data_IF_843847019150
#
_entry.id   IF_843847019150
#
_cell.length_a   1.000
_cell.length_b   1.000
_cell.length_c   1.000
_cell.angle_alpha   90.00
_cell.angle_beta   90.00
_cell.angle_gamma   90.00
#
_symmetry.space_group_name_H-M   'P 1'
#
loop_
_entity.id
_entity.type
_entity.pdbx_description
1 polymer ?
#
# COMPACT_ATOMS: atom_id res chain seq x y z
N UNK A 1 14.85 5.04 -6.75
CA UNK A 1 14.21 3.56 -6.19
C UNK A 1 13.27 3.01 -7.35
N UNK A 2 12.81 1.75 -7.11
CA UNK A 2 11.89 1.53 -7.30
C UNK A 2 10.62 0.84 -7.23
N UNK A 3 9.71 1.35 -7.68
CA UNK A 3 8.08 1.54 -7.13
C UNK A 3 6.73 0.63 -7.41
N UNK A 4 5.83 0.30 -6.56
CA UNK A 4 4.76 -0.11 -7.02
C UNK A 4 3.39 0.36 -6.35
N UNK A 5 2.58 0.68 -6.92
CA UNK A 5 1.44 1.75 -6.35
C UNK A 5 0.26 0.65 -6.99
N UNK A 6 -0.40 0.28 -5.92
CA UNK A 6 -1.52 -0.65 -5.65
C UNK A 6 -2.51 0.27 -5.40
N UNK A 7 -3.59 0.18 -5.70
CA UNK A 7 -4.97 1.53 -5.66
C UNK A 7 -6.33 0.65 -5.81
N UNK A 8 -7.33 0.84 -4.46
CA UNK A 8 -8.41 0.47 -4.65
C UNK A 8 -9.68 1.62 -4.64
N UNK A 9 -10.50 1.36 -5.49
CA UNK A 9 -11.78 2.59 -5.04
C UNK A 9 -12.12 2.42 -3.87
N UNK A 10 -12.96 3.50 -3.41
CA UNK A 10 -13.84 3.57 -2.43
C UNK A 10 -15.38 4.02 -2.71
N UNK A 11 -14.93 4.04 -3.88
CA UNK A 11 -16.66 5.15 -4.55
C UNK A 11 -17.73 4.55 -3.62
N UNK A 12 -17.85 3.15 -4.10
CA UNK A 12 -19.07 1.90 -3.93
C UNK A 12 -18.69 0.88 -2.75
N UNK A 13 -17.67 1.77 -1.99
CA UNK A 13 -17.05 0.47 -0.75
C UNK A 13 -18.60 0.86 0.18
N UNK A 14 -18.62 -0.48 1.15
CA UNK A 14 -19.20 -0.48 2.09
C UNK A 14 -19.09 0.78 3.44
N UNK A 15 -20.42 0.98 3.94
CA UNK A 15 -20.30 1.67 5.56
C UNK A 15 -18.97 1.90 5.97
N UNK A 16 -18.07 2.41 6.54
CA UNK A 16 -17.13 2.44 7.57
C UNK A 16 -15.98 1.51 7.37
N UNK A 17 -15.86 1.51 5.56
CA UNK A 17 -14.45 0.87 5.10
C UNK A 17 -13.36 1.72 5.41
N UNK A 18 -13.29 2.92 5.90
CA UNK A 18 -11.96 3.81 5.70
C UNK A 18 -11.66 3.43 7.31
N UNK A 19 -12.23 3.15 8.40
CA UNK A 19 -12.15 2.80 9.74
C UNK A 19 -11.66 1.00 9.63
N UNK A 20 -12.33 0.35 8.78
CA UNK A 20 -11.96 -1.02 8.48
C UNK A 20 -10.26 -0.95 8.24
N UNK A 21 -10.16 -0.43 6.78
CA UNK A 21 -8.78 -0.20 6.32
C UNK A 21 -7.38 0.30 7.43
N UNK A 22 -8.29 1.28 8.11
CA UNK A 22 -7.13 2.11 8.71
C UNK A 22 -6.32 0.77 10.34
N UNK A 23 -7.98 0.32 10.74
CA UNK A 23 -7.22 -0.64 11.65
C UNK A 23 -6.43 -1.73 11.26
N UNK A 24 -7.22 -2.46 9.23
CA UNK A 24 -6.63 -3.56 9.55
C UNK A 24 -4.65 -3.77 9.03
N UNK A 25 -4.12 -1.69 8.70
CA UNK A 25 -3.12 -1.10 8.61
C UNK A 25 -2.57 -1.35 9.55
N UNK A 26 -2.79 -0.83 11.09
CA UNK A 26 -2.21 -0.36 12.20
C UNK A 26 -2.17 -1.88 12.61
N UNK A 27 -3.19 -3.16 12.93
CA UNK A 27 -3.18 -4.18 13.73
C UNK A 27 -2.21 -5.62 12.79
N UNK A 28 -1.84 -5.08 11.41
CA UNK A 28 -1.58 -6.14 10.92
C UNK A 28 -0.74 -6.16 9.42
N UNK A 29 -1.01 -4.94 8.54
CA UNK A 29 -0.87 -4.93 7.49
C UNK A 29 0.61 -4.22 7.76
N UNK A 30 1.14 -3.35 8.48
CA UNK A 30 1.86 -1.99 8.57
C UNK A 30 3.22 -3.29 9.56
N UNK A 31 3.06 -4.31 10.53
CA UNK A 31 4.02 -5.41 11.30
C UNK A 31 3.95 -6.06 10.17
N UNK A 32 3.15 -6.63 9.57
CA UNK A 32 3.79 -7.57 7.82
C UNK A 32 4.96 -6.95 7.30
N UNK A 33 4.79 -5.23 6.75
CA UNK A 33 5.54 -4.94 5.75
C UNK A 33 7.00 -4.26 6.35
N UNK A 34 6.85 -4.51 7.65
CA UNK A 34 8.03 -3.74 8.60
C UNK A 34 8.89 -4.41 8.80
N UNK A 35 10.17 -4.24 7.72
CA UNK A 35 11.44 -5.14 7.81
C UNK A 35 11.05 -6.79 6.80
N UNK A 36 10.09 -6.16 6.12
CA UNK A 36 10.43 -7.58 4.68
C UNK A 36 11.59 -7.13 3.81
N UNK A 37 12.06 -7.88 4.09
CA UNK A 37 12.89 -8.11 3.12
C UNK A 37 13.08 -7.42 1.78
N UNK A 38 14.07 -6.45 0.99
CA UNK A 38 13.61 -5.75 -0.26
C UNK A 38 12.59 -4.74 -0.50
N UNK A 39 12.04 -4.49 0.90
CA UNK A 39 11.22 -3.38 0.58
C UNK A 39 12.19 -2.12 1.64
N UNK A 40 12.20 -1.21 0.79
CA UNK A 40 12.73 0.15 1.75
C UNK A 40 11.52 0.61 3.04
N UNK A 41 10.58 0.96 2.19
CA UNK A 41 9.53 1.92 3.07
C UNK A 41 8.46 1.20 2.25
N UNK A 42 7.22 1.46 2.64
CA UNK A 42 5.55 1.51 2.14
C UNK A 42 4.66 2.47 3.16
N UNK A 43 4.02 3.45 2.31
CA UNK A 43 3.15 4.03 2.80
C UNK A 43 2.08 3.57 2.50
N UNK A 44 0.55 3.71 3.15
CA UNK A 44 -1.12 3.44 3.08
C UNK A 44 -1.49 4.67 2.99
N UNK A 45 -1.97 5.20 1.93
CA UNK A 45 -2.74 6.42 1.54
C UNK A 45 -4.04 6.31 1.36
N UNK A 46 -5.04 6.97 1.61
CA UNK A 46 -6.53 7.36 1.48
C UNK A 46 -7.12 8.65 1.51
N UNK A 47 -8.02 8.58 0.32
CA UNK A 47 -8.88 9.46 0.13
C UNK A 47 -10.30 9.19 0.55
N UNK A 48 -11.32 9.49 1.44
CA UNK A 48 -12.69 9.36 1.96
C UNK A 48 -13.40 9.41 1.03
N UNK A 49 -14.38 8.25 0.70
CA UNK A 49 -15.17 8.06 -0.60
C UNK A 49 -14.89 7.97 -2.05
N UNK A 50 -13.20 7.97 -1.81
CA UNK A 50 -12.49 8.13 -3.23
C UNK A 50 -11.35 7.00 -3.45
N UNK A 51 -10.33 6.44 -2.56
CA UNK A 51 -9.23 5.53 -2.64
C UNK A 51 -8.66 5.33 -1.35
N UNK A 52 -8.19 3.72 -1.65
CA UNK A 52 -7.31 3.93 -1.18
C UNK A 52 -6.14 2.80 -1.49
N UNK A 53 -4.62 3.46 -1.40
CA UNK A 53 -3.67 2.94 -1.99
C UNK A 53 -2.21 2.52 -0.65
N UNK A 54 -1.72 1.51 -1.47
CA UNK A 54 0.18 1.25 -1.16
C UNK A 54 0.66 1.57 -1.90
N UNK A 55 1.63 2.09 -1.68
CA UNK A 55 2.96 2.70 -2.34
C UNK A 55 3.90 1.45 -1.57
N UNK A 56 4.86 1.32 -2.73
CA UNK A 56 5.97 0.16 -2.03
C UNK A 56 6.93 0.71 -3.04
N UNK A 57 8.20 1.13 -1.69
CA UNK A 57 9.37 1.28 -2.76
C UNK A 57 10.32 0.28 -2.15
N UNK A 58 11.47 -0.26 -3.69
CA UNK A 58 12.23 -1.43 -3.19
C UNK A 58 13.01 -1.25 -3.50
N UNK A 59 14.43 -1.98 -3.19
CA UNK A 59 15.95 -2.09 -3.24
C UNK A 59 16.12 -1.77 -4.58
N UNK A 60 15.66 -3.19 -4.78
CA UNK A 60 15.93 -3.66 -6.72
C UNK A 60 15.15 -4.07 -7.71
N UNK A 61 14.87 -3.97 -8.78
CA UNK A 61 14.02 -4.07 -9.76
C UNK A 61 13.11 -5.49 -9.34
N UNK A 62 14.33 -6.40 -9.02
CA UNK A 62 13.96 -7.94 -9.24
C UNK A 62 12.87 -8.16 -8.03
N UNK A 63 12.96 -7.77 -6.77
CA UNK A 63 12.58 -7.56 -5.84
C UNK A 63 10.62 -6.83 -5.86
N UNK A 64 10.78 -5.59 -6.56
CA UNK A 64 9.58 -5.00 -6.92
C UNK A 64 8.93 -5.87 -8.18
N UNK A 65 9.46 -6.36 -9.21
CA UNK A 65 8.75 -7.48 -10.60
C UNK A 65 8.56 -8.57 -9.41
N UNK A 66 9.15 -9.88 -8.52
CA UNK A 66 8.56 -10.32 -8.16
C UNK A 66 7.29 -9.98 -7.24
N UNK A 67 7.52 -8.83 -5.98
CA UNK A 67 6.34 -8.74 -5.58
C UNK A 67 5.08 -8.28 -6.49
N UNK A 68 5.13 -7.49 -7.35
CA UNK A 68 4.23 -7.54 -8.41
C UNK A 68 3.58 -8.47 -9.09
N UNK A 69 3.95 -9.49 -9.46
CA UNK A 69 3.40 -10.60 -10.00
C UNK A 69 2.52 -11.58 -8.80
N UNK A 70 3.20 -11.79 -7.83
CA UNK A 70 2.25 -12.41 -6.84
C UNK A 70 1.49 -11.62 -6.28
N UNK A 71 1.77 -10.61 -6.31
CA UNK A 71 0.26 -9.27 -5.63
C UNK A 71 -0.89 -9.07 -7.07
N UNK A 72 -0.48 -9.39 -7.90
CA UNK A 72 -1.16 -9.47 -9.22
C UNK A 72 -2.33 -10.59 -9.34
N UNK A 73 -1.56 -12.06 -9.13
CA UNK A 73 -1.88 -13.18 -8.73
C UNK A 73 -3.07 -13.01 -7.80
N UNK A 74 -2.62 -12.98 -6.58
CA UNK A 74 -3.90 -12.64 -5.66
C UNK A 74 -4.46 -11.05 -5.47
N UNK A 75 -4.58 -10.52 -6.44
CA UNK A 75 -4.89 -9.12 -6.54
C UNK A 75 -6.55 -9.30 -5.36
N UNK A 76 -7.68 -9.97 -6.19
CA UNK A 76 -8.95 -10.06 -5.73
C UNK A 76 -9.08 -10.57 -4.59
N UNK A 77 -8.11 -11.61 -3.85
CA UNK A 77 -8.25 -12.59 -2.27
C UNK A 77 -7.31 -11.52 -1.06
N UNK A 78 -6.63 -10.70 -1.80
CA UNK A 78 -5.84 -9.45 -0.88
C UNK A 78 -6.70 -8.64 -0.25
N UNK A 79 -6.18 -8.84 1.26
CA UNK A 79 -7.41 -7.90 2.58
C UNK A 79 -8.05 -6.95 2.35
N UNK A 80 -6.90 -6.03 1.43
CA UNK A 80 -7.55 -4.36 1.10
C UNK A 80 -8.92 -4.70 0.44
N UNK A 81 -8.65 -5.80 -0.56
CA UNK A 81 -9.85 -5.67 -1.45
C UNK A 81 -11.04 -6.35 -1.31
N UNK A 82 -10.64 -7.51 -0.20
CA UNK A 82 -11.57 -8.12 0.59
C UNK A 82 -12.66 -7.17 1.62
N UNK A 83 -11.53 -6.19 2.54
CA UNK A 83 -12.07 -5.35 3.36
C UNK A 83 -12.73 -4.42 1.98
N UNK A 84 -12.58 -3.63 1.30
CA UNK A 84 -13.37 -2.64 0.07
C UNK A 84 -14.35 -3.58 -0.11
N UNK A 85 -14.16 -4.89 -0.49
CA UNK A 85 -15.46 -5.69 -1.45
C UNK A 85 -14.86 -5.75 -3.16
N UNK A 86 -13.98 -5.18 -3.90
CA UNK A 86 -13.62 -5.25 -5.06
C UNK A 86 -12.06 -5.36 -5.42
N UNK A 87 -11.41 -5.65 -6.32
CA UNK A 87 -10.03 -5.79 -6.69
C UNK A 87 -9.56 -4.56 -7.05
N UNK A 88 -8.34 -4.30 -6.87
CA UNK A 88 -7.43 -2.62 -7.01
C UNK A 88 -7.95 -2.32 -8.39
N UNK A 89 -8.16 -0.92 -8.89
CA UNK A 89 -8.19 -0.45 -10.25
C UNK A 89 -7.16 -0.29 -10.58
N UNK A 90 -5.73 -0.33 -9.78
CA UNK A 90 -4.64 0.17 -10.76
C UNK A 90 -3.69 -0.58 -9.94
N UNK A 91 -2.71 -1.23 -10.81
CA UNK A 91 -1.35 -1.73 -10.14
C UNK A 91 -0.09 -1.44 -11.43
N UNK A 92 0.44 -0.84 -10.78
CA UNK A 92 1.36 0.53 -11.86
C UNK A 92 2.47 0.48 -10.82
N UNK A 93 3.78 0.35 -11.87
CA UNK A 93 5.16 0.48 -11.47
C UNK A 93 5.40 2.07 -11.93
N UNK A 94 6.41 1.99 -10.99
CA UNK A 94 6.89 3.86 -11.13
C UNK A 94 8.38 3.34 -10.39
N UNK A 95 9.07 4.92 -10.57
CA UNK A 95 10.31 5.08 -10.09
C UNK A 95 10.16 6.33 -9.24
N UNK A 96 10.80 6.09 -7.99
CA UNK A 96 11.29 7.04 -7.15
C UNK A 96 12.28 8.02 -7.49
N UNK A 97 12.38 9.39 -7.52
CA UNK A 97 13.22 10.20 -8.16
C UNK A 97 14.08 10.62 -7.39
N UNK A 98 13.20 10.95 -6.39
CA UNK A 98 13.83 11.38 -4.58
C UNK A 98 13.32 11.43 -4.09
N UNK A 99 13.69 11.51 -2.51
CA UNK A 99 13.08 11.84 -1.44
C UNK A 99 13.88 12.52 -0.41
N UNK A 100 12.59 13.33 0.28
CA UNK A 100 13.37 14.65 0.73
C UNK A 100 12.84 14.05 2.31
N UNK A 101 13.60 14.40 3.61
CA UNK A 101 13.08 13.36 4.78
C UNK A 101 12.01 15.05 5.35
N UNK A 102 12.78 16.42 5.18
CA UNK A 102 11.96 16.97 6.08
C UNK A 102 12.57 17.56 7.13
N UNK A 103 12.23 19.04 7.21
CA UNK A 103 13.22 19.56 8.69
C UNK A 103 12.23 19.37 10.47
N UNK A 104 10.83 18.96 9.85
CA UNK A 104 10.25 18.01 11.05
C UNK A 104 10.54 16.46 11.36
N UNK A 105 11.75 15.42 10.32
CA UNK A 105 11.36 14.78 10.62
C UNK A 105 10.35 13.55 9.72
N UNK A 106 10.75 12.39 9.83
CA UNK A 106 10.09 11.10 9.72
C UNK A 106 9.82 9.94 10.96
N UNK A 107 8.64 10.10 10.60
CA UNK A 107 8.01 9.31 12.24
C UNK A 107 7.29 8.21 11.34
N UNK A 108 7.76 6.69 11.47
CA UNK A 108 7.27 5.43 11.01
C UNK A 108 6.15 5.36 11.78
N UNK A 109 4.97 5.61 12.03
CA UNK A 109 3.94 4.59 12.87
C UNK A 109 2.72 4.05 11.81
N UNK A 110 2.21 2.91 12.44
CA UNK A 110 1.19 2.17 12.36
C UNK A 110 -0.36 2.63 12.15
N UNK A 111 -0.04 3.94 12.21
CA UNK A 111 -1.39 5.05 12.64
C UNK A 111 -1.04 6.32 12.76
N UNK A 112 -1.61 7.60 12.03
CA UNK A 112 -1.94 8.72 12.84
C UNK A 112 -3.20 9.14 13.31
#
# INVERSE_FOLDING_TARGET
MKALTVRWSLADAPAGVEERLASYVADSSHARFTGMDGLRFKTWRMRPGEWFEGCYVFATDEARAAFQRSFSEGAAESPGSQIVGSSPVLIEECDVVAVAEGADGFLAAPRY
#
